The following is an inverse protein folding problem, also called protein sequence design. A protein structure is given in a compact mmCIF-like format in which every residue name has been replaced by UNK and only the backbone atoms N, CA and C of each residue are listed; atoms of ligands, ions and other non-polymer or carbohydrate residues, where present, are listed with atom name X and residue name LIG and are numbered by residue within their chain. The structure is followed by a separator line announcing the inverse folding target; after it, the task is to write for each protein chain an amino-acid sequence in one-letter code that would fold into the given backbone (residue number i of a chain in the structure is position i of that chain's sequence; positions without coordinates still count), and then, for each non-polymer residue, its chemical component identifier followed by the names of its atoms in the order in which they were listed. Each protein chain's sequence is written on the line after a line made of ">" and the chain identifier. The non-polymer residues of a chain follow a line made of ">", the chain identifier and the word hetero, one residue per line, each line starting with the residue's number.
data_IF_242465293158
#
_entry.id   IF_242465293158
#
_cell.length_a   1.000
_cell.length_b   1.000
_cell.length_c   1.000
_cell.angle_alpha   90.00
_cell.angle_beta   90.00
_cell.angle_gamma   90.00
#
_symmetry.space_group_name_H-M   'P 1'
#
loop_
_entity.id
_entity.type
_entity.pdbx_description
1 polymer ?
#
# COMPACT_ATOMS: atom_id res chain seq x y z
N UNK A 1 -10.25 -6.42 -19.29
CA UNK A 1 -10.86 -7.44 -18.16
C UNK A 1 -9.74 -7.08 -16.91
N UNK A 2 -8.35 -7.58 -16.71
CA UNK A 2 -7.68 -7.43 -16.02
C UNK A 2 -7.66 -6.10 -15.17
N UNK A 3 -7.88 -4.56 -16.01
CA UNK A 3 -7.72 -3.62 -15.46
C UNK A 3 -9.19 -3.21 -14.50
N UNK A 4 -10.29 -3.77 -14.54
CA UNK A 4 -11.70 -3.84 -13.89
C UNK A 4 -11.21 -5.35 -12.55
N UNK A 5 -10.25 -5.97 -12.91
CA UNK A 5 -10.28 -7.17 -11.86
C UNK A 5 -9.27 -5.73 -11.11
N UNK A 6 -8.43 -5.78 -11.28
CA UNK A 6 -7.51 -4.99 -10.50
C UNK A 6 -7.94 -3.79 -9.79
N UNK A 7 -8.93 -2.92 -10.43
CA UNK A 7 -9.43 -1.64 -9.67
C UNK A 7 -10.67 -2.30 -8.73
N UNK A 8 -11.29 -3.41 -8.96
CA UNK A 8 -12.35 -3.75 -7.98
C UNK A 8 -11.49 -4.47 -6.67
N UNK A 9 -10.76 -4.98 -6.68
CA UNK A 9 -9.42 -5.56 -5.56
C UNK A 9 -8.39 -4.10 -5.26
N UNK A 10 -8.47 -3.43 -5.69
CA UNK A 10 -8.14 -1.86 -4.78
C UNK A 10 -8.84 -1.25 -4.27
N UNK A 11 -10.31 -0.98 -4.75
CA UNK A 11 -11.37 -0.43 -3.99
C UNK A 11 -11.68 -1.04 -2.96
N UNK A 12 -12.00 -2.79 -3.57
CA UNK A 12 -12.79 -3.72 -2.13
C UNK A 12 -11.78 -3.82 -0.70
N UNK A 13 -10.85 -3.82 -0.73
CA UNK A 13 -9.69 -3.71 -0.13
C UNK A 13 -9.09 -2.48 0.41
N UNK A 14 -9.55 -1.56 0.09
CA UNK A 14 -9.28 -0.28 0.42
C UNK A 14 -7.71 -0.17 -0.07
N UNK A 15 -7.04 -0.36 -0.15
CA UNK A 15 -5.56 -0.27 -0.60
C UNK A 15 -4.74 0.82 -0.17
N UNK A 16 -5.91 1.86 -1.34
CA UNK A 16 -5.12 3.36 -1.16
C UNK A 16 -5.27 4.18 0.07
N UNK A 17 -6.51 3.43 0.62
CA UNK A 17 -6.68 4.22 1.93
C UNK A 17 -5.30 4.28 3.21
N UNK A 18 -5.14 2.37 2.96
CA UNK A 18 -4.34 1.77 4.11
C UNK A 18 -3.07 1.94 3.93
N UNK A 19 -2.47 2.29 2.50
CA UNK A 19 -1.19 2.62 1.87
C UNK A 19 -0.77 3.53 2.61
N UNK A 20 -1.81 5.00 2.17
CA UNK A 20 -1.58 6.51 3.08
C UNK A 20 -1.36 5.96 4.37
N UNK A 21 -2.51 5.81 5.11
CA UNK A 21 -2.59 5.62 6.39
C UNK A 21 -0.99 5.09 6.86
N UNK A 22 -0.54 3.87 6.07
CA UNK A 22 0.88 3.25 6.26
C UNK A 22 2.07 4.46 6.34
N UNK A 23 2.00 5.11 5.66
CA UNK A 23 2.76 6.09 4.48
C UNK A 23 3.44 7.44 5.60
N UNK A 24 1.51 7.66 5.62
CA UNK A 24 1.99 9.38 6.09
C UNK A 24 2.36 9.61 7.91
N UNK A 25 2.40 7.95 8.42
CA UNK A 25 3.07 7.57 9.86
C UNK A 25 3.98 7.77 9.72
N UNK A 26 5.03 7.59 8.19
CA UNK A 26 6.50 8.18 8.08
C UNK A 26 6.74 9.55 7.83
N UNK A 27 6.25 10.71 7.68
CA UNK A 27 6.21 11.68 7.17
C UNK A 27 6.75 12.01 5.99
N UNK A 28 6.16 10.45 5.38
CA UNK A 28 6.98 10.57 3.77
C UNK A 28 6.17 12.11 2.93
N UNK A 29 4.63 11.67 3.38
CA UNK A 29 4.25 12.96 2.82
C UNK A 29 3.62 13.96 3.28
N UNK A 30 4.43 14.75 4.03
CA UNK A 30 4.72 15.77 4.83
C UNK A 30 4.55 17.21 4.09
N UNK A 31 3.41 18.09 3.76
CA UNK A 31 3.24 19.02 3.13
C UNK A 31 2.39 18.73 1.66
N UNK A 32 1.87 17.77 1.73
CA UNK A 32 1.01 17.17 0.59
C UNK A 32 -0.06 16.91 0.74
N UNK A 33 -1.40 17.47 0.05
CA UNK A 33 -2.90 17.36 -0.06
C UNK A 33 -3.15 15.87 -0.26
N UNK A 34 -3.79 15.36 1.07
CA UNK A 34 -4.51 13.99 1.11
C UNK A 34 -4.86 13.18 0.07
N UNK A 35 -5.50 14.54 -0.87
CA UNK A 35 -6.37 13.76 -2.09
C UNK A 35 -5.23 13.71 -3.55
N UNK A 36 -3.83 14.40 -3.31
CA UNK A 36 -3.21 14.06 -4.39
C UNK A 36 -2.76 12.90 -4.21
N UNK A 37 -1.87 12.69 -2.85
CA UNK A 37 -1.50 11.16 -2.49
C UNK A 37 -2.11 10.08 -2.89
N UNK A 38 -3.13 10.10 -2.42
CA UNK A 38 -4.63 8.99 -2.76
C UNK A 38 -4.29 8.73 -4.06
N UNK A 39 -4.61 9.93 -5.22
CA UNK A 39 -4.78 9.75 -6.81
C UNK A 39 -2.86 9.53 -7.08
N UNK A 40 -1.71 9.59 -6.54
CA UNK A 40 -0.51 9.24 -7.22
C UNK A 40 -0.55 7.74 -6.36
N UNK A 41 -1.26 7.28 -4.85
CA UNK A 41 -0.82 5.69 -4.84
C UNK A 41 -1.61 5.12 -6.02
N UNK A 42 -3.52 5.58 -5.87
CA UNK A 42 -3.97 4.76 -7.19
C UNK A 42 -3.81 4.80 -8.37
N UNK A 43 -2.78 5.60 -8.86
CA UNK A 43 -2.04 5.57 -10.27
C UNK A 43 -1.07 4.29 -10.56
N UNK A 44 -0.42 4.70 -9.26
CA UNK A 44 0.91 3.82 -9.45
C UNK A 44 0.69 2.01 -8.83
N UNK A 45 -0.21 2.08 -8.46
CA UNK A 45 -1.19 0.42 -8.15
C UNK A 45 -0.95 -0.36 -9.30
N UNK A 46 -0.80 0.31 -10.26
CA UNK A 46 -0.61 -0.68 -11.21
C UNK A 46 0.36 -1.17 -11.65
N UNK A 47 1.71 -0.32 -11.63
CA UNK A 47 3.09 -0.58 -11.92
C UNK A 47 3.81 -1.70 -10.79
N UNK A 48 4.17 -2.82 -11.07
CA UNK A 48 4.82 -3.77 -10.19
C UNK A 48 6.11 -3.34 -9.48
N UNK A 49 6.69 -2.40 -9.92
CA UNK A 49 7.85 -1.84 -9.38
C UNK A 49 7.54 -0.98 -8.47
N UNK A 50 6.99 -0.18 -8.42
CA UNK A 50 5.83 0.27 -7.14
C UNK A 50 5.47 -0.21 -6.55
N UNK A 51 4.69 -0.87 -6.43
CA UNK A 51 4.19 -2.50 -5.36
C UNK A 51 5.40 -3.05 -4.39
N UNK A 52 6.69 -3.25 -5.65
CA UNK A 52 8.11 -3.80 -4.84
C UNK A 52 8.40 -3.51 -3.65
N UNK A 53 8.27 -1.89 -4.75
CA UNK A 53 8.96 -0.84 -3.87
C UNK A 53 8.36 -0.87 -2.24
N UNK A 54 7.33 -0.39 -2.18
CA UNK A 54 6.08 -0.40 -1.14
C UNK A 54 5.94 -1.44 -0.25
N UNK A 55 6.24 -3.03 -0.76
CA UNK A 55 6.08 -4.43 -0.09
C UNK A 55 7.65 -3.81 0.88
N UNK A 56 8.57 -3.95 -0.05
CA UNK A 56 10.20 -3.46 0.58
C UNK A 56 9.85 -2.79 1.90
N UNK A 57 9.60 -1.40 1.54
CA UNK A 57 9.26 -0.37 2.70
C UNK A 57 8.28 -1.03 4.44
N UNK A 58 7.05 -1.48 3.88
CA UNK A 58 6.56 -2.31 4.76
C UNK A 58 7.23 -3.77 5.50
N UNK A 59 8.27 -3.90 5.01
CA UNK A 59 9.17 -5.17 5.61
C UNK A 59 9.73 -4.89 6.55
N UNK A 60 10.61 -3.60 5.80
CA UNK A 60 11.18 -2.91 6.36
C UNK A 60 10.88 -2.37 7.89
N UNK A 61 9.24 -2.06 7.63
CA UNK A 61 8.93 -1.26 8.89
C UNK A 61 8.42 -2.18 10.47
N UNK A 62 8.13 -3.77 9.50
CA UNK A 62 8.16 -4.97 10.46
C UNK A 62 9.06 -5.37 11.33
N UNK A 63 10.19 -4.99 10.74
CA UNK A 63 11.68 -5.35 11.62
C UNK A 63 12.24 -4.55 12.64
N UNK A 64 11.23 -3.03 12.35
CA UNK A 64 11.56 -2.08 13.75
C UNK A 64 11.05 -2.47 15.24
N UNK A 65 11.65 -2.44 16.21
CA UNK A 65 11.21 -3.51 17.89
C UNK A 65 9.84 -2.06 17.87
N UNK A 66 9.88 -0.78 17.64
CA UNK A 66 8.32 0.00 18.07
C UNK A 66 7.16 -0.01 17.72
N UNK A 67 6.98 -1.04 16.69
CA UNK A 67 5.72 -1.64 15.75
C UNK A 67 5.05 -2.05 16.95
N UNK A 68 3.42 -1.50 17.26
CA UNK A 68 2.41 -2.31 18.16
C UNK A 68 2.19 -3.44 17.41
N UNK A 69 1.39 -4.51 18.21
CA UNK A 69 1.35 -5.57 17.63
C UNK A 69 -0.22 -5.73 16.96
N UNK A 70 -1.17 -4.46 17.16
CA UNK A 70 -1.79 -4.08 16.23
C UNK A 70 -1.59 -3.25 14.70
N UNK A 71 -0.83 -2.88 14.78
CA UNK A 71 0.01 -2.52 13.66
C UNK A 71 0.59 -3.44 12.89
N UNK A 72 1.42 -4.13 13.74
CA UNK A 72 2.11 -5.53 13.26
C UNK A 72 0.99 -6.35 12.20
N UNK A 73 -0.38 -6.78 12.91
CA UNK A 73 -0.98 -7.13 12.20
C UNK A 73 -1.55 -6.44 10.93
N UNK A 74 -2.08 -5.00 10.80
CA UNK A 74 -2.46 -4.11 9.78
C UNK A 74 -1.31 -4.19 8.84
N UNK A 75 0.01 -4.24 8.73
CA UNK A 75 0.88 -4.37 7.97
C UNK A 75 0.97 -5.77 7.53
N UNK A 76 0.62 -6.65 8.11
CA UNK A 76 1.35 -7.93 7.13
C UNK A 76 0.01 -8.27 6.30
N UNK A 77 -1.25 -7.60 6.72
CA UNK A 77 -2.29 -7.66 6.05
C UNK A 77 -2.28 -6.90 4.59
N UNK A 78 -1.43 -5.69 4.62
CA UNK A 78 -1.38 -4.72 3.76
C UNK A 78 -0.30 -5.80 2.70
N UNK A 79 0.95 -6.34 3.37
CA UNK A 79 2.00 -7.17 2.72
C UNK A 79 1.06 -8.07 1.86
N UNK A 80 0.65 -8.89 2.29
CA UNK A 80 -0.28 -10.38 1.63
C UNK A 80 -1.39 -9.03 0.29
N UNK A 81 -2.22 -8.24 0.68
CA UNK A 81 -2.85 -7.82 0.07
C UNK A 81 -1.89 -7.44 -1.42
N UNK A 82 -1.24 -6.52 -1.04
CA UNK A 82 -0.34 -6.28 -2.27
C UNK A 82 0.55 -7.34 -3.14
N UNK A 83 0.95 -8.05 -1.82
CA UNK A 83 1.44 -9.38 -2.68
C UNK A 83 0.14 -10.02 -4.13
N UNK A 84 -0.51 -10.34 -3.26
CA UNK A 84 -1.90 -10.61 -4.42
C UNK A 84 -2.20 -9.74 -5.30
N UNK A 85 -2.19 -8.37 -5.07
CA UNK A 85 -2.42 -6.96 -6.47
C UNK A 85 -1.42 -7.39 -7.58
N UNK A 86 0.39 -7.19 -6.87
CA UNK A 86 1.77 -7.75 -7.93
C UNK A 86 1.26 -9.07 -8.68
N UNK A 87 0.79 -9.78 -8.13
CA UNK A 87 0.29 -11.29 -9.32
C UNK A 87 -0.97 -10.94 -9.95
N UNK A 88 -1.49 -9.90 -9.99
CA UNK A 88 -2.74 -9.69 -10.68
C UNK A 88 -2.45 -8.74 -11.77
N UNK A 89 -0.90 -8.04 -12.16
CA UNK A 89 -0.61 -7.34 -12.60
C UNK A 89 -0.07 -7.91 -13.87
N UNK A 90 -0.61 -8.26 -15.06
CA UNK A 90 0.47 -9.00 -16.00
C UNK A 90 1.40 -8.18 -16.02
#
# INVERSE_FOLDING_TARGET
>A
MIRKNVNSFINNHKLVDRIYDNLNNYDIFKYKNVIEIKIYIKKNLYDKEFITTLLNVLRTKLSKKQTSNAEKSNIIELIYDLSILKCKIN
#
